data_IF_235913835415
#
_entry.id   IF_235913835415
#
_cell.length_a   1.000
_cell.length_b   1.000
_cell.length_c   1.000
_cell.angle_alpha   90.00
_cell.angle_beta   90.00
_cell.angle_gamma   90.00
#
_symmetry.space_group_name_H-M   'P 1'
#
loop_
_entity.id
_entity.type
_entity.pdbx_description
1 polymer ?
#
# COMPACT_ATOMS: atom_id res chain seq x y z
N UNK A 1 16.00 25.99 11.62
CA UNK A 1 15.03 25.54 11.13
C UNK A 1 15.18 25.36 9.88
N UNK A 2 15.28 23.54 10.05
CA UNK A 2 15.51 22.44 8.78
C UNK A 2 14.20 21.25 8.56
N UNK A 3 13.14 21.74 9.06
CA UNK A 3 12.06 21.10 9.46
C UNK A 3 10.57 20.92 8.57
N UNK A 4 10.57 21.93 8.03
CA UNK A 4 9.32 22.35 7.13
C UNK A 4 9.20 22.27 5.47
N UNK A 5 10.24 21.51 4.93
CA UNK A 5 10.20 21.10 3.46
C UNK A 5 9.66 19.74 3.54
N UNK A 6 7.97 19.87 3.82
CA UNK A 6 7.37 18.65 3.86
C UNK A 6 7.37 17.61 2.68
N UNK A 7 6.79 16.66 3.34
CA UNK A 7 7.37 15.45 1.96
C UNK A 7 6.68 15.43 0.70
N UNK A 8 7.60 15.73 -0.49
CA UNK A 8 7.02 15.65 -1.70
C UNK A 8 6.02 15.06 -1.76
N UNK A 9 6.42 13.78 -1.30
CA UNK A 9 5.51 12.47 -2.42
C UNK A 9 3.88 13.22 -1.65
N UNK A 10 2.95 12.93 -2.87
CA UNK A 10 1.76 12.48 -2.78
C UNK A 10 1.44 11.46 -1.74
N UNK A 11 0.24 12.17 -0.97
CA UNK A 11 -0.12 10.96 -0.08
C UNK A 11 -0.64 10.12 -0.53
N UNK A 12 -1.14 8.85 0.54
CA UNK A 12 -1.94 7.80 0.03
C UNK A 12 -2.94 8.04 -0.67
N UNK A 13 -3.97 8.26 0.44
CA UNK A 13 -5.20 9.24 -0.16
C UNK A 13 -5.48 9.65 -1.66
N UNK A 14 -4.47 10.71 -1.98
CA UNK A 14 -3.87 11.47 -3.28
C UNK A 14 -3.98 11.15 -4.16
N UNK A 15 -2.87 9.46 -4.00
CA UNK A 15 -3.00 8.47 -5.18
C UNK A 15 -3.97 7.54 -5.59
N UNK A 16 -4.69 7.23 -4.29
CA UNK A 16 -5.40 5.76 -4.10
C UNK A 16 -6.92 6.32 -4.22
N UNK A 17 -7.15 7.30 -3.61
CA UNK A 17 -8.03 7.94 -3.59
C UNK A 17 -9.36 7.79 -2.18
N UNK A 18 -9.22 6.74 -1.79
CA UNK A 18 -9.43 5.88 -0.50
C UNK A 18 -8.79 4.77 0.35
N UNK A 19 -9.37 4.54 1.71
CA UNK A 19 -8.16 2.97 1.67
C UNK A 19 -8.87 1.54 1.36
N UNK A 20 -10.12 1.57 1.10
CA UNK A 20 -10.33 0.58 0.45
C UNK A 20 -9.98 0.55 -1.19
N UNK A 21 -9.83 1.09 -1.87
CA UNK A 21 -9.55 1.36 -3.05
C UNK A 21 -7.87 1.20 -2.91
N UNK A 22 -7.29 1.63 -2.21
CA UNK A 22 -5.74 1.38 -1.99
C UNK A 22 -5.61 -0.08 -1.16
N UNK A 23 -6.46 -0.77 -1.12
CA UNK A 23 -6.54 -1.80 -0.24
C UNK A 23 -6.81 -2.84 -1.27
N UNK A 24 -7.53 -2.98 -1.55
CA UNK A 24 -8.00 -3.30 -3.18
C UNK A 24 -6.69 -3.53 -4.21
N UNK A 25 -6.13 -2.82 -4.81
CA UNK A 25 -5.35 -2.21 -5.52
C UNK A 25 -3.74 -3.03 -5.07
N UNK A 26 -3.70 -2.99 -3.62
CA UNK A 26 -2.37 -3.41 -3.00
C UNK A 26 -2.65 -5.38 -3.00
N UNK A 27 -4.27 -5.75 -2.84
CA UNK A 27 -4.21 -7.05 -2.94
C UNK A 27 -4.01 -7.55 -4.69
N UNK A 28 -4.62 -6.80 -5.68
CA UNK A 28 -4.16 -7.21 -6.96
C UNK A 28 -3.33 -7.33 -7.55
N UNK A 29 -2.27 -6.38 -7.12
CA UNK A 29 -1.01 -6.06 -7.59
C UNK A 29 -0.38 -7.43 -6.76
N UNK A 30 -0.55 -7.48 -5.12
CA UNK A 30 0.22 -8.93 -4.68
C UNK A 30 -0.25 -10.08 -5.48
N UNK A 31 -1.33 -10.25 -5.81
CA UNK A 31 -1.58 -11.67 -6.43
C UNK A 31 -1.20 -11.67 -7.74
N UNK A 32 -1.04 -10.58 -8.82
CA UNK A 32 -0.39 -10.66 -9.97
C UNK A 32 1.44 -10.98 -9.38
N UNK A 33 1.90 -10.76 -8.11
CA UNK A 33 3.19 -10.90 -8.14
C UNK A 33 3.02 -12.50 -8.07
N UNK A 34 2.24 -13.12 -7.32
CA UNK A 34 2.37 -14.26 -7.23
C UNK A 34 2.13 -15.21 -8.53
N UNK A 35 0.97 -14.73 -9.20
CA UNK A 35 0.97 -15.18 -10.66
C UNK A 35 1.97 -15.20 -11.17
N UNK A 36 2.79 -14.21 -11.34
CA UNK A 36 3.63 -13.91 -12.14
C UNK A 36 5.05 -14.80 -11.41
N UNK A 37 4.84 -15.27 -10.32
CA UNK A 37 6.13 -16.05 -9.48
C UNK A 37 6.94 -15.29 -9.26
N UNK A 38 7.02 -14.00 -9.28
CA UNK A 38 7.80 -12.75 -8.44
C UNK A 38 7.69 -12.77 -6.99
N UNK A 39 6.62 -13.20 -6.41
CA UNK A 39 5.85 -13.73 -4.87
C UNK A 39 5.51 -14.99 -4.17
N UNK A 40 6.05 -15.79 -3.19
CA UNK A 40 5.90 -16.55 -3.20
C UNK A 40 4.20 -16.49 -2.22
N UNK A 41 3.04 -17.66 -2.44
CA UNK A 41 1.70 -17.23 -2.46
C UNK A 41 1.87 -17.52 -0.77
N UNK A 42 2.73 -17.70 0.19
CA UNK A 42 2.80 -17.71 1.61
C UNK A 42 3.33 -16.58 2.52
N UNK A 43 3.49 -15.67 1.30
CA UNK A 43 3.78 -14.34 1.58
C UNK A 43 2.54 -13.43 2.11
N UNK A 44 1.40 -13.40 0.97
CA UNK A 44 0.70 -12.79 0.74
C UNK A 44 -0.26 -12.39 1.93
N UNK A 45 -0.20 -12.92 3.12
CA UNK A 45 -0.87 -12.82 4.58
C UNK A 45 0.12 -11.15 5.32
N UNK A 46 1.31 -11.62 4.83
CA UNK A 46 2.21 -10.33 5.74
C UNK A 46 2.52 -9.37 4.79
N UNK A 47 2.31 -9.00 3.79
CA UNK A 47 1.90 -8.33 2.49
C UNK A 47 1.04 -7.57 3.21
N UNK A 48 -0.56 -8.06 3.35
CA UNK A 48 -2.05 -7.65 3.55
C UNK A 48 -1.93 -6.97 4.95
N UNK A 49 -1.20 -7.67 5.86
CA UNK A 49 -0.59 -6.83 6.80
C UNK A 49 -0.17 -6.09 6.47
N UNK A 50 0.99 -5.16 6.25
CA UNK A 50 1.52 -4.08 5.78
C UNK A 50 0.29 -3.32 5.20
N UNK A 51 -0.41 -3.53 3.83
CA UNK A 51 -1.50 -3.05 3.66
C UNK A 51 -2.19 -2.47 4.49
N UNK A 52 -3.19 -3.10 5.14
CA UNK A 52 -4.13 -2.84 6.57
C UNK A 52 -3.25 -2.11 7.24
N UNK A 53 -2.23 -1.78 8.02
CA UNK A 53 -1.30 -1.11 8.78
C UNK A 53 -1.00 0.46 8.31
N UNK A 54 -1.25 0.37 7.21
CA UNK A 54 -1.16 1.77 6.73
C UNK A 54 -2.53 2.65 6.09
N UNK A 55 -3.41 2.11 7.27
CA UNK A 55 -4.91 2.73 7.13
C UNK A 55 -4.12 4.23 8.33
N UNK A 56 -3.41 3.86 8.92
CA UNK A 56 -3.03 4.95 9.94
C UNK A 56 -3.10 5.96 9.30
N UNK A 57 -2.44 5.95 8.06
CA UNK A 57 -2.40 7.04 6.79
C UNK A 57 -3.30 8.00 6.27
N UNK A 58 -4.73 7.18 6.33
CA UNK A 58 -5.45 7.81 5.86
C UNK A 58 -5.88 8.61 6.63
N UNK A 59 -6.87 9.32 6.39
CA UNK A 59 -7.82 10.42 7.64
C UNK A 59 -9.27 9.99 7.49
#
# INVERSE_FOLDING_TARGET
DAADAGDPRSSLEALYGSFSDYLAQYEAATDALIADGFLLSGFKDAYMQIARDNAAFFP
#
